data_IF_412674131129
#
_entry.id   IF_412674131129
#
_cell.length_a   1.000
_cell.length_b   1.000
_cell.length_c   1.000
_cell.angle_alpha   90.00
_cell.angle_beta   90.00
_cell.angle_gamma   90.00
#
_symmetry.space_group_name_H-M   'P 1'
#
loop_
_entity.id
_entity.type
_entity.pdbx_description
1 polymer ?
#
# COMPACT_ATOMS: atom_id res chain seq x y z
N UNK A 1 13.70 1.66 4.39
CA UNK A 1 12.11 2.11 3.61
C UNK A 1 11.70 1.16 2.54
N UNK A 2 11.16 -0.46 2.49
CA UNK A 2 10.96 -1.22 1.92
C UNK A 2 9.15 -1.00 1.08
N UNK A 3 8.86 -0.48 0.16
CA UNK A 3 7.56 -0.34 -0.43
C UNK A 3 7.04 -1.56 -1.30
N UNK A 4 5.86 -2.36 -1.22
CA UNK A 4 5.54 -3.33 -1.69
C UNK A 4 4.07 -2.51 -2.64
N UNK A 5 4.35 -2.30 -4.15
CA UNK A 5 3.28 -1.39 -4.75
C UNK A 5 2.46 -2.74 -5.60
N UNK A 6 0.88 -2.91 -5.47
CA UNK A 6 0.06 -3.99 -5.71
C UNK A 6 -0.93 -3.46 -6.83
N UNK A 7 -0.85 -3.56 -7.76
CA UNK A 7 -1.67 -2.62 -8.92
C UNK A 7 -1.60 -3.73 -9.74
N UNK A 8 -3.17 -3.89 -10.92
CA UNK A 8 -2.94 -4.50 -12.17
C UNK A 8 -2.04 -3.46 -13.19
N UNK A 9 -2.35 -2.06 -12.96
CA UNK A 9 -1.54 -1.37 -14.24
C UNK A 9 -0.50 -1.62 -13.91
N UNK A 10 0.58 -2.49 -14.29
CA UNK A 10 1.99 -2.15 -14.47
C UNK A 10 2.81 -0.94 -14.33
N UNK A 11 2.45 -0.50 -16.26
CA UNK A 11 2.81 1.09 -16.20
C UNK A 11 2.66 1.80 -14.95
N UNK A 12 1.76 1.69 -14.11
CA UNK A 12 1.41 2.90 -13.16
C UNK A 12 2.51 2.25 -11.75
N UNK A 13 2.51 0.90 -11.72
CA UNK A 13 3.69 0.54 -10.51
C UNK A 13 5.07 0.66 -10.91
N UNK A 14 5.40 0.27 -12.02
CA UNK A 14 6.53 0.78 -12.87
C UNK A 14 7.05 2.04 -12.60
N UNK A 15 6.59 2.84 -13.46
CA UNK A 15 6.51 4.75 -13.04
C UNK A 15 6.49 4.74 -11.80
N UNK A 16 5.46 4.52 -10.65
CA UNK A 16 6.14 4.52 -9.14
C UNK A 16 6.98 4.34 -8.79
N UNK A 17 7.56 3.25 -8.81
CA UNK A 17 8.41 2.23 -8.14
C UNK A 17 9.73 2.83 -8.83
N UNK A 18 9.81 3.01 -10.01
CA UNK A 18 11.32 3.86 -10.44
C UNK A 18 11.26 5.41 -9.85
N UNK A 19 10.31 5.79 -9.54
CA UNK A 19 10.46 7.60 -8.60
C UNK A 19 10.22 7.39 -7.18
N UNK A 20 9.76 6.43 -6.68
CA UNK A 20 10.17 6.29 -5.14
C UNK A 20 11.87 5.35 -5.24
N UNK A 21 12.54 4.83 -6.13
CA UNK A 21 13.69 4.44 -6.37
C UNK A 21 14.77 6.03 -6.57
N UNK A 22 14.17 6.69 -6.99
CA UNK A 22 14.36 8.46 -7.07
C UNK A 22 15.11 8.54 -6.18
N UNK A 23 14.39 8.33 -4.92
CA UNK A 23 14.00 9.42 -4.10
C UNK A 23 14.72 8.02 -2.39
N UNK A 24 15.52 7.34 -3.02
CA UNK A 24 15.88 6.54 -2.09
C UNK A 24 15.36 5.46 -1.17
N UNK A 25 13.92 5.47 -1.58
CA UNK A 25 12.97 3.89 -1.43
C UNK A 25 13.39 3.07 -1.86
N UNK A 26 13.02 1.71 -1.61
CA UNK A 26 13.42 0.29 -2.01
C UNK A 26 11.94 -0.21 -2.88
N UNK A 27 11.36 0.08 -3.76
CA UNK A 27 9.88 -0.09 -3.94
C UNK A 27 9.92 -0.97 -4.94
N UNK A 28 8.94 -2.42 -4.71
CA UNK A 28 9.13 -3.60 -5.51
C UNK A 28 7.54 -3.15 -6.04
N UNK A 29 7.02 -3.56 -6.68
CA UNK A 29 6.23 -3.88 -7.47
C UNK A 29 5.45 -5.21 -8.00
N UNK A 30 3.92 -5.47 -7.84
CA UNK A 30 3.40 -6.84 -7.96
C UNK A 30 1.97 -6.44 -8.85
N UNK A 31 2.23 -7.17 -9.77
CA UNK A 31 0.73 -6.94 -10.94
C UNK A 31 -0.31 -7.92 -10.64
N UNK A 32 -0.55 -8.91 -9.42
CA UNK A 32 -1.64 -9.48 -8.87
C UNK A 32 -1.12 -10.13 -7.37
N UNK A 33 -2.02 -9.84 -6.95
CA UNK A 33 -2.48 -10.73 -5.28
C UNK A 33 -1.21 -11.93 -5.26
N UNK A 34 -1.13 -12.85 -5.99
CA UNK A 34 -0.48 -14.08 -5.99
C UNK A 34 0.68 -14.14 -5.67
N UNK A 35 1.69 -12.47 -6.75
CA UNK A 35 2.78 -11.93 -6.59
C UNK A 35 3.40 -11.45 -5.52
N UNK A 36 2.54 -10.56 -5.03
CA UNK A 36 2.51 -9.90 -3.97
C UNK A 36 2.80 -10.27 -2.38
N UNK A 37 1.86 -11.63 -2.57
CA UNK A 37 2.32 -12.18 -1.16
C UNK A 37 3.42 -13.40 -1.67
N UNK A 38 3.92 -13.65 -3.02
CA UNK A 38 5.20 -14.56 -3.16
C UNK A 38 6.07 -13.68 -3.00
N UNK A 39 6.59 -12.18 -2.95
CA UNK A 39 7.11 -11.65 -2.67
C UNK A 39 7.45 -11.25 -1.09
N UNK A 40 6.47 -10.70 -0.42
CA UNK A 40 6.52 -10.82 0.88
C UNK A 40 6.61 -12.24 1.64
N UNK A 41 6.52 -13.37 1.01
CA UNK A 41 7.10 -14.58 1.86
C UNK A 41 8.92 -14.44 1.88
N UNK A 42 9.04 -13.94 0.75
CA UNK A 42 11.00 -14.16 0.11
C UNK A 42 11.43 -12.69 0.84
N UNK A 43 10.82 -11.50 1.52
CA UNK A 43 11.15 -9.95 1.72
C UNK A 43 10.49 -9.30 2.31
N UNK A 44 10.84 -9.19 3.61
CA UNK A 44 10.11 -7.64 4.37
C UNK A 44 10.21 -6.54 3.92
N UNK A 45 8.37 -5.98 4.16
CA UNK A 45 8.36 -4.71 3.54
C UNK A 45 7.53 -3.91 4.72
N UNK A 46 8.04 -2.67 4.93
CA UNK A 46 7.55 -1.56 5.77
C UNK A 46 6.21 -1.47 5.43
N UNK A 47 5.82 -0.95 4.33
CA UNK A 47 4.73 -0.24 3.66
C UNK A 47 4.29 -1.04 2.59
N UNK A 48 2.52 -1.88 2.55
CA UNK A 48 2.12 -2.34 1.56
C UNK A 48 1.38 -1.11 0.87
N UNK A 49 1.41 -0.95 -0.60
CA UNK A 49 0.63 -0.37 -1.55
C UNK A 49 -0.22 -1.25 -1.73
N UNK A 50 -1.70 -0.93 -1.84
CA UNK A 50 -2.39 -2.39 -2.19
C UNK A 50 -3.76 -1.55 -3.00
N UNK A 51 -3.43 -1.79 -4.48
CA UNK A 51 -5.48 -1.40 -4.98
C UNK A 51 -6.44 -1.83 -4.10
N UNK A 52 -7.33 -1.44 -3.98
CA UNK A 52 -8.74 -1.75 -3.74
C UNK A 52 -9.51 -2.53 -4.39
N UNK A 53 -9.52 -1.91 -5.57
CA UNK A 53 -10.42 -2.88 -7.01
C UNK A 53 -9.21 -3.88 -7.65
N UNK A 54 -8.30 -4.96 -7.10
CA UNK A 54 -7.69 -5.87 -7.80
C UNK A 54 -8.83 -6.70 -8.78
N UNK A 55 -8.44 -7.26 -9.88
CA UNK A 55 -9.13 -8.25 -10.53
C UNK A 55 -8.65 -9.80 -9.68
N UNK A 56 -9.63 -10.89 -9.59
CA UNK A 56 -9.48 -11.77 -8.30
C UNK A 56 -9.24 -11.41 -7.23
N UNK A 57 -8.96 -10.88 -6.42
CA UNK A 57 -8.55 -10.86 -5.23
C UNK A 57 -8.29 -9.46 -4.59
N UNK A 58 -9.59 -8.88 -3.65
CA UNK A 58 -9.36 -7.50 -3.17
C UNK A 58 -8.25 -6.80 -2.17
N UNK A 59 -8.39 -5.81 -2.31
CA UNK A 59 -6.73 -5.09 -1.66
C UNK A 59 -6.90 -5.87 0.14
N UNK A 60 -8.07 -5.77 0.42
CA UNK A 60 -8.50 -6.21 1.90
C UNK A 60 -8.14 -7.40 1.75
N UNK A 61 -8.49 -8.58 1.07
CA UNK A 61 -7.97 -9.95 1.70
C UNK A 61 -6.27 -10.22 1.39
N UNK A 62 -6.07 -9.58 0.25
CA UNK A 62 -4.11 -9.17 0.34
C UNK A 62 -3.84 -8.60 1.90
N UNK A 63 -4.28 -8.00 2.32
CA UNK A 63 -4.26 -6.93 3.26
C UNK A 63 -4.12 -8.12 4.44
N UNK A 64 -5.28 -8.87 4.91
CA UNK A 64 -5.54 -9.55 5.67
C UNK A 64 -4.31 -11.14 5.79
N UNK A 65 -3.98 -11.67 4.72
CA UNK A 65 -3.13 -12.51 3.99
C UNK A 65 -1.74 -12.03 4.69
N UNK A 66 -1.18 -10.86 4.72
CA UNK A 66 -0.20 -10.47 5.01
C UNK A 66 0.16 -9.62 6.09
N UNK A 67 -0.97 -9.33 6.74
CA UNK A 67 -0.78 -8.65 8.32
C UNK A 67 -0.75 -10.34 9.16
N UNK A 68 -1.46 -11.00 8.72
CA UNK A 68 -1.11 -12.51 9.27
C UNK A 68 -0.01 -12.54 9.50
N UNK A 69 1.25 -12.16 8.63
CA UNK A 69 2.01 -12.77 8.47
C UNK A 69 3.40 -11.58 8.92
N UNK A 70 3.50 -10.85 8.86
CA UNK A 70 3.66 -8.98 9.42
C UNK A 70 2.84 -7.76 9.83
N UNK A 71 2.66 -8.26 11.21
CA UNK A 71 1.57 -7.64 11.56
C UNK A 71 2.04 -6.09 12.26
N UNK A 72 3.26 -5.31 11.74
CA UNK A 72 4.18 -4.35 11.83
C UNK A 72 4.37 -4.02 11.06
N UNK A 73 3.67 -4.31 9.53
CA UNK A 73 3.24 -3.84 7.93
C UNK A 73 2.46 -2.97 8.11
N UNK A 74 2.67 -2.35 7.59
CA UNK A 74 1.54 -0.89 6.87
C UNK A 74 0.78 -0.64 6.07
N UNK A 75 -0.03 -0.72 5.74
CA UNK A 75 -0.95 -1.07 4.68
C UNK A 75 -1.57 0.48 3.94
N UNK A 76 -1.32 0.30 2.64
CA UNK A 76 -2.38 1.99 2.12
C UNK A 76 -2.46 1.28 0.95
N UNK A 77 -4.08 2.07 1.10
CA UNK A 77 -5.01 1.47 -0.12
C UNK A 77 -5.31 2.65 -1.13
N UNK A 78 -5.20 2.34 -2.28
CA UNK A 78 -5.40 3.53 -3.44
C UNK A 78 -6.71 2.74 -4.30
N UNK A 79 -7.33 3.91 -4.90
CA UNK A 79 -8.74 3.29 -5.51
C UNK A 79 -8.84 4.67 -6.64
N UNK A 80 -8.90 4.14 -7.77
CA UNK A 80 -10.07 5.25 -8.66
C UNK A 80 -10.30 5.19 -8.50
N UNK A 81 -11.81 4.18 -7.62
CA UNK A 81 -13.12 4.60 -7.28
C UNK A 81 -13.65 5.22 -5.99
N UNK A 82 -13.41 6.74 -5.40
CA UNK A 82 -13.59 6.85 -4.22
C UNK A 82 -14.90 6.99 -3.62
N UNK A 83 -15.80 5.33 -4.11
CA UNK A 83 -16.75 5.10 -3.05
C UNK A 83 -17.10 5.53 -1.65
N UNK A 84 -17.93 6.00 -1.25
CA UNK A 84 -18.18 6.07 0.02
C UNK A 84 -18.38 4.43 0.74
N UNK A 85 -18.50 3.38 0.10
CA UNK A 85 -18.48 2.07 0.89
C UNK A 85 -16.67 1.77 0.83
N UNK A 86 -15.65 1.85 -0.05
CA UNK A 86 -14.36 1.55 -0.15
C UNK A 86 -13.75 2.62 1.29
N UNK A 87 -14.05 3.90 1.32
CA UNK A 87 -13.55 4.42 2.66
C UNK A 87 -14.57 4.49 3.59
N UNK A 88 -15.19 4.06 4.17
CA UNK A 88 -15.82 3.30 5.26
C UNK A 88 -15.29 2.04 5.56
N UNK A 89 -14.53 1.45 4.33
CA UNK A 89 -14.60 -0.08 5.04
C UNK A 89 -12.63 0.35 5.08
N UNK A 90 -12.26 1.38 4.43
CA UNK A 90 -10.60 1.24 5.06
C UNK A 90 -10.46 2.40 6.10
N UNK A 91 -11.76 3.22 6.62
CA UNK A 91 -11.40 3.84 8.01
C UNK A 91 -12.02 3.10 8.99
N UNK A 92 -12.54 2.28 8.65
CA UNK A 92 -12.78 0.75 9.52
C UNK A 92 -11.40 0.09 9.71
N UNK A 93 -10.94 0.58 9.13
CA UNK A 93 -9.52 -0.36 9.33
C UNK A 93 -8.83 0.43 10.84
N UNK A 94 -8.46 -0.81 11.72
CA UNK A 94 -7.74 0.03 12.78
C UNK A 94 -6.22 0.65 11.99
N UNK A 95 -5.67 1.46 12.91
CA UNK A 95 -4.90 2.34 12.54
C UNK A 95 -3.33 2.25 12.05
N UNK A 96 -3.21 0.90 11.22
CA UNK A 96 -1.85 0.77 10.40
C UNK A 96 -2.62 1.17 8.86
N UNK A 97 -3.80 1.41 8.69
CA UNK A 97 -3.84 1.26 7.39
C UNK A 97 -4.28 2.73 6.97
N UNK A 98 -4.01 3.68 6.07
CA UNK A 98 -4.52 4.26 5.21
C UNK A 98 -5.34 4.01 3.87
N UNK A 99 -5.84 5.07 3.32
CA UNK A 99 -6.50 5.20 1.86
C UNK A 99 -6.01 6.58 1.02
N UNK A 100 -5.94 6.22 -0.52
CA UNK A 100 -5.78 7.49 -1.21
C UNK A 100 -6.62 7.27 -2.75
N UNK A 101 -6.99 8.10 -3.00
CA UNK A 101 -7.05 8.33 -4.44
C UNK A 101 -6.75 8.29 -5.69
N UNK A 102 -6.92 7.78 -6.69
CA UNK A 102 -6.22 7.91 -7.94
C UNK A 102 -7.18 9.22 -8.87
N UNK A 103 -6.12 10.22 -9.55
CA UNK A 103 -4.49 9.90 -9.51
C UNK A 103 -3.84 10.60 -8.59
N UNK A 104 -2.94 10.02 -8.34
CA UNK A 104 -2.55 10.33 -6.79
C UNK A 104 -1.08 10.75 -7.15
N UNK A 105 -0.26 11.71 -6.75
CA UNK A 105 0.99 12.92 -6.82
C UNK A 105 1.93 11.74 -5.55
N UNK A 106 2.69 11.57 -7.03
CA UNK A 106 4.24 11.09 -5.78
C UNK A 106 4.67 11.18 -4.30
N UNK A 107 4.32 12.69 -4.43
CA UNK A 107 4.72 13.46 -3.27
C UNK A 107 3.46 13.46 -2.28
N UNK A 108 2.20 13.00 -2.18
CA UNK A 108 1.09 12.37 -1.75
C UNK A 108 1.30 11.20 -1.53
N UNK A 109 2.10 10.15 -2.03
CA UNK A 109 1.78 9.20 -1.94
C UNK A 109 3.08 8.92 -0.59
N UNK A 110 4.19 9.78 -0.80
CA UNK A 110 5.81 9.19 -0.28
C UNK A 110 4.99 10.14 1.19
N UNK A 111 4.55 11.14 0.87
CA UNK A 111 3.89 11.66 2.60
C UNK A 111 3.81 10.74 3.28
N UNK A 112 2.30 10.12 2.80
CA UNK A 112 1.34 9.19 3.79
C UNK A 112 2.04 7.72 3.72
N UNK A 113 3.09 7.38 2.92
CA UNK A 113 3.78 6.09 3.17
C UNK A 113 4.99 6.31 4.60
N UNK A 114 5.73 7.89 4.52
CA UNK A 114 6.14 8.74 6.11
C UNK A 114 5.58 8.75 7.48
N UNK A 115 3.71 9.12 6.99
CA UNK A 115 2.64 9.52 7.88
C UNK A 115 2.83 8.37 8.54
N UNK A 116 2.55 6.93 7.77
CA UNK A 116 2.15 5.85 8.08
C UNK A 116 3.27 5.16 9.22
N UNK A 117 4.62 5.01 8.56
CA UNK A 117 5.51 4.47 9.38
C UNK A 117 6.28 5.07 10.50
N UNK A 118 6.39 6.67 10.32
CA UNK A 118 6.65 7.08 11.72
C UNK A 118 5.27 7.61 12.50
N UNK A 119 4.04 7.11 12.31
CA UNK A 119 2.98 7.21 13.16
C UNK A 119 2.73 6.45 14.39
N UNK A 120 3.62 5.52 14.60
CA UNK A 120 3.88 5.03 15.70
C UNK A 120 4.66 5.28 16.92
N UNK A 121 4.49 6.80 16.51
CA UNK A 121 5.46 7.83 17.94
C UNK A 121 4.93 9.17 17.99
N UNK A 122 3.73 9.54 18.12
CA UNK A 122 3.48 11.03 17.86
C UNK A 122 1.92 11.57 17.60
N UNK A 123 1.32 10.93 18.63
CA UNK A 123 0.38 12.02 18.85
C UNK A 123 0.09 12.52 20.07
N UNK A 124 1.08 13.88 20.32
CA UNK A 124 1.03 13.91 21.06
C UNK A 124 0.77 15.94 20.18
N UNK A 125 -1.20 16.20 20.51
CA UNK A 125 -1.33 17.63 20.79
C UNK A 125 -2.38 17.39 21.00
#
# INVERSE_FOLDING_TARGET
MRVLLVDDEEEFVVTLSERLGLRGMDADYATSADEALMKAQNQFYDVAVLDMRLPKMGGLAIRDALKGRHPDMKFLFLTGYGSEEDFNNVASLEGNSAYLVKPIDITTLIAKINELFIGKGGRNE
#
